data_IF_488623217490
#
_entry.id   IF_488623217490
#
_cell.length_a   1.000
_cell.length_b   1.000
_cell.length_c   1.000
_cell.angle_alpha   90.00
_cell.angle_beta   90.00
_cell.angle_gamma   90.00
#
_symmetry.space_group_name_H-M   'P 1'
#
loop_
_entity.id
_entity.type
_entity.pdbx_description
1 polymer ?
#
# COMPACT_ATOMS: atom_id res chain seq x y z
N UNK A 1 10.81 -3.58 7.90
CA UNK A 1 9.85 -3.53 6.58
C UNK A 1 9.03 -4.35 7.29
N UNK A 2 8.90 -5.45 8.11
CA UNK A 2 7.64 -6.48 8.49
C UNK A 2 6.72 -5.89 9.30
N UNK A 3 7.18 -4.97 10.26
CA UNK A 3 6.68 -4.64 11.10
C UNK A 3 5.59 -3.38 10.59
N UNK A 4 5.98 -2.58 9.39
CA UNK A 4 5.63 -1.63 9.08
C UNK A 4 4.42 -2.45 7.42
N UNK A 5 4.47 -3.44 7.03
CA UNK A 5 3.40 -3.90 6.50
C UNK A 5 2.61 -4.88 6.97
N UNK A 6 2.72 -5.12 8.18
CA UNK A 6 2.07 -5.88 8.80
C UNK A 6 0.92 -4.73 9.69
N UNK A 7 1.39 -3.59 10.08
CA UNK A 7 0.67 -2.48 10.92
C UNK A 7 -0.09 -1.43 9.40
N UNK A 8 0.60 -1.88 8.24
CA UNK A 8 -0.48 -0.94 7.16
C UNK A 8 -1.30 -2.36 6.95
N UNK A 9 -1.02 -3.36 7.20
CA UNK A 9 -2.29 -4.56 6.43
C UNK A 9 -3.12 -4.48 7.56
N UNK A 10 -3.27 -4.28 8.67
CA UNK A 10 -4.54 -4.55 9.89
C UNK A 10 -4.91 -3.52 9.60
N UNK A 11 -4.10 -2.03 9.45
CA UNK A 11 -4.88 -0.75 9.57
C UNK A 11 -5.68 -0.37 8.77
N UNK A 12 -5.39 -0.99 7.38
CA UNK A 12 -5.72 -0.73 6.09
C UNK A 12 -5.49 0.73 5.23
N UNK A 13 -4.29 0.99 5.99
CA UNK A 13 -4.00 2.69 5.79
C UNK A 13 -2.57 2.66 5.44
N UNK A 14 -2.09 3.63 4.63
CA UNK A 14 -0.82 4.04 3.79
C UNK A 14 -0.16 4.46 4.82
N UNK A 15 -0.57 4.96 5.73
CA UNK A 15 0.05 5.67 7.16
C UNK A 15 0.16 5.23 8.24
N UNK A 16 1.47 4.70 8.42
CA UNK A 16 2.13 3.86 9.73
C UNK A 16 2.74 4.69 10.63
N UNK A 17 2.05 5.13 11.33
CA UNK A 17 2.49 5.95 13.37
C UNK A 17 3.60 4.79 13.58
N UNK A 18 4.73 5.07 14.03
CA UNK A 18 5.93 4.24 14.78
C UNK A 18 6.52 5.18 16.27
N UNK A 19 5.11 6.26 16.34
CA UNK A 19 5.80 6.98 17.57
C UNK A 19 6.85 8.21 17.52
N UNK A 20 6.68 8.93 18.87
CA UNK A 20 7.45 10.16 18.14
C UNK A 20 8.85 10.28 19.13
N UNK A 21 9.27 9.21 19.01
CA UNK A 21 10.69 9.08 19.39
C UNK A 21 11.49 7.59 19.26
N UNK A 22 12.47 7.26 19.69
CA UNK A 22 13.20 5.87 19.16
C UNK A 22 12.83 4.60 20.51
N UNK A 23 12.51 5.38 21.39
CA UNK A 23 12.27 3.99 22.67
C UNK A 23 11.08 3.90 21.84
N UNK A 24 10.05 4.79 21.33
CA UNK A 24 8.72 4.35 21.17
C UNK A 24 9.03 2.91 20.26
N UNK A 25 10.03 3.84 18.91
CA UNK A 25 9.64 2.76 18.00
C UNK A 25 10.39 1.48 18.24
N UNK A 26 11.21 1.78 19.30
CA UNK A 26 12.17 0.53 19.67
C UNK A 26 11.03 -1.00 20.62
N UNK A 27 10.47 -0.09 21.32
CA UNK A 27 8.62 -0.93 21.93
C UNK A 27 7.97 -1.19 20.70
N UNK A 28 7.72 -0.85 19.59
CA UNK A 28 6.62 -1.10 18.38
C UNK A 28 7.59 -2.49 17.70
N UNK A 29 9.04 -2.10 17.77
CA UNK A 29 9.08 -2.92 16.70
C UNK A 29 9.79 -4.26 17.87
N UNK A 30 9.62 -4.41 18.65
CA UNK A 30 9.87 -5.75 20.18
C UNK A 30 11.45 -5.22 20.27
N UNK A 31 12.28 -4.57 19.86
CA UNK A 31 13.74 -4.26 19.65
C UNK A 31 13.77 -3.54 20.97
N UNK A 32 15.56 -3.82 21.93
CA UNK A 32 15.95 -3.41 22.89
C UNK A 32 15.60 -1.53 22.48
N UNK A 33 15.31 -0.78 23.39
CA UNK A 33 15.59 0.48 23.05
C UNK A 33 16.86 1.37 23.56
N UNK A 34 17.98 0.40 23.74
CA UNK A 34 19.33 1.09 23.71
C UNK A 34 19.81 0.05 22.83
N UNK A 35 19.29 -0.10 21.32
CA UNK A 35 19.79 -0.71 19.88
C UNK A 35 20.52 0.37 19.04
N UNK A 36 22.14 0.09 19.09
CA UNK A 36 23.14 1.01 19.02
C UNK A 36 22.25 1.60 17.16
N UNK A 37 22.43 3.17 17.13
CA UNK A 37 22.03 3.85 15.50
C UNK A 37 20.72 3.54 14.99
N UNK A 38 19.83 3.13 16.40
CA UNK A 38 18.51 2.68 15.72
C UNK A 38 17.91 4.06 15.19
N UNK A 39 18.26 4.85 15.60
CA UNK A 39 17.71 6.44 15.25
C UNK A 39 18.44 6.73 14.00
N UNK A 40 19.51 6.62 13.27
CA UNK A 40 20.37 6.59 12.48
C UNK A 40 19.69 5.83 11.33
N UNK A 41 19.51 4.28 12.03
CA UNK A 41 19.04 3.50 10.72
C UNK A 41 17.84 4.17 10.42
N UNK A 42 16.96 4.30 11.10
CA UNK A 42 15.34 4.88 11.51
C UNK A 42 15.41 5.77 9.68
N UNK A 43 16.72 6.96 10.39
CA UNK A 43 16.37 8.27 9.45
C UNK A 43 16.61 7.94 8.19
N UNK A 44 17.79 6.93 7.70
CA UNK A 44 18.31 6.09 6.70
C UNK A 44 17.05 5.66 5.81
N UNK A 45 16.31 4.48 6.68
CA UNK A 45 15.17 3.76 5.78
C UNK A 45 14.24 4.39 5.82
N UNK A 46 13.79 5.94 6.30
CA UNK A 46 12.94 7.10 5.95
C UNK A 46 13.48 8.01 4.43
N UNK A 47 14.72 7.86 4.23
CA UNK A 47 15.40 8.73 3.45
C UNK A 47 15.60 7.30 1.93
N UNK A 48 15.56 6.36 2.69
CA UNK A 48 15.64 5.29 1.50
C UNK A 48 14.10 5.35 0.20
N UNK A 49 14.69 5.25 -1.11
CA UNK A 49 13.88 4.97 -1.78
C UNK A 49 13.74 3.50 -2.39
N UNK A 50 12.69 2.67 -1.78
CA UNK A 50 12.67 0.81 -2.44
C UNK A 50 11.84 1.11 -3.17
N UNK A 51 12.52 0.33 -4.77
CA UNK A 51 11.62 0.20 -5.54
C UNK A 51 11.16 -1.81 -5.69
N UNK A 52 10.42 -1.81 -6.31
CA UNK A 52 10.07 -3.41 -6.55
C UNK A 52 9.93 -3.24 -8.11
N UNK A 53 10.49 -4.52 -8.67
CA UNK A 53 10.55 -4.81 -9.78
C UNK A 53 10.30 -6.22 -10.08
N UNK A 54 9.21 -6.70 -10.94
CA UNK A 54 9.23 -8.14 -11.65
C UNK A 54 9.69 -7.71 -12.88
N UNK A 55 10.49 -8.79 -13.70
CA UNK A 55 10.35 -8.87 -14.85
C UNK A 55 9.60 -8.82 -16.21
N UNK A 56 9.67 -7.38 -16.64
CA UNK A 56 8.54 -7.30 -17.62
C UNK A 56 7.34 -6.13 -16.95
N UNK A 57 7.48 -5.94 -15.61
CA UNK A 57 6.02 -4.98 -15.11
C UNK A 57 6.78 -3.25 -14.86
N UNK A 58 5.77 -2.93 -14.64
CA UNK A 58 6.32 -1.50 -13.92
C UNK A 58 6.64 -1.08 -12.63
N UNK A 59 7.95 -0.91 -12.04
CA UNK A 59 8.64 -0.39 -11.17
C UNK A 59 7.19 0.04 -9.72
N UNK A 60 7.11 -0.12 -8.91
CA UNK A 60 6.15 -0.31 -7.90
C UNK A 60 7.28 0.43 -6.62
N UNK A 61 6.76 1.79 -6.15
CA UNK A 61 7.71 2.33 -4.74
C UNK A 61 7.05 1.70 -4.29
N UNK A 62 7.74 1.10 -2.98
CA UNK A 62 7.08 1.10 -1.31
C UNK A 62 6.71 2.13 -0.63
N UNK A 63 7.42 2.89 -0.80
CA UNK A 63 7.50 4.45 0.47
C UNK A 63 6.75 5.51 -1.05
N UNK A 64 5.64 6.47 -0.33
CA UNK A 64 5.17 6.86 -1.46
C UNK A 64 6.39 8.48 -0.82
N UNK A 65 6.56 8.96 -2.15
CA UNK A 65 7.21 10.42 -2.12
C UNK A 65 7.52 11.22 -1.04
N UNK A 66 6.50 11.11 -0.31
CA UNK A 66 6.24 12.28 0.79
C UNK A 66 6.64 11.69 2.21
N UNK A 67 7.01 10.41 1.65
CA UNK A 67 7.90 10.13 3.28
C UNK A 67 9.20 10.48 2.97
N UNK A 68 9.88 10.96 2.08
CA UNK A 68 10.71 10.95 1.70
C UNK A 68 11.30 11.91 3.01
N UNK A 69 12.70 12.32 3.29
CA UNK A 69 13.21 13.38 4.10
C UNK A 69 13.40 14.40 3.19
N UNK A 70 13.03 15.64 3.56
CA UNK A 70 13.96 17.07 2.66
C UNK A 70 15.25 17.01 3.13
N UNK A 71 16.12 17.04 1.96
CA UNK A 71 17.45 17.86 2.40
C UNK A 71 17.83 18.80 3.58
N UNK A 72 17.93 18.43 4.52
CA UNK A 72 18.45 19.54 6.07
C UNK A 72 17.29 19.19 7.25
N UNK A 73 16.13 18.51 6.66
CA UNK A 73 15.23 18.44 7.93
C UNK A 73 16.24 17.57 9.05
N UNK A 74 16.29 17.50 10.26
CA UNK A 74 16.82 16.85 11.19
C UNK A 74 15.69 16.20 12.41
N UNK A 75 14.58 16.49 11.97
CA UNK A 75 13.27 16.16 13.19
C UNK A 75 13.12 14.90 12.87
N UNK A 76 12.67 14.57 13.93
CA UNK A 76 12.48 13.21 14.19
C UNK A 76 10.15 12.95 13.29
N UNK A 77 10.54 12.30 12.66
CA UNK A 77 9.15 11.84 11.98
C UNK A 77 8.93 10.32 12.35
N UNK A 78 7.20 11.02 13.07
CA UNK A 78 6.61 9.95 13.75
C UNK A 78 5.82 8.50 12.92
N UNK A 79 6.17 8.82 11.57
CA UNK A 79 5.28 7.80 10.60
C UNK A 79 6.51 7.87 9.57
N UNK A 80 5.88 6.84 9.08
CA UNK A 80 6.53 6.30 7.27
C UNK A 80 4.72 6.62 6.29
N UNK A 81 4.80 6.51 5.03
CA UNK A 81 3.53 6.29 4.10
C UNK A 81 4.64 5.59 3.20
N UNK A 82 3.13 3.96 3.27
CA UNK A 82 3.53 3.46 1.69
C UNK A 82 2.47 4.31 0.62
N UNK A 83 2.82 3.75 -0.59
CA UNK A 83 2.59 4.28 -2.02
C UNK A 83 1.07 3.33 -2.00
N UNK A 84 -0.06 3.94 -2.27
CA UNK A 84 -1.12 3.21 -2.39
C UNK A 84 -1.30 1.79 -3.27
N UNK A 85 -0.12 1.84 -4.44
CA UNK A 85 0.19 0.87 -4.86
C UNK A 85 0.75 -0.27 -4.48
N UNK A 86 1.88 0.33 -3.64
CA UNK A 86 2.14 -1.06 -3.12
C UNK A 86 1.10 -1.48 -1.54
N UNK A 87 0.56 -0.88 -0.92
CA UNK A 87 -0.57 -0.90 -0.17
C UNK A 87 -1.15 -2.34 -0.72
N UNK A 88 -2.33 -1.40 -1.59
CA UNK A 88 -3.05 -2.77 -2.82
C UNK A 88 -2.32 -4.08 -2.60
N UNK A 89 -1.41 -3.91 -3.57
CA UNK A 89 -0.57 -5.30 -3.71
C UNK A 89 0.04 -5.72 -2.78
N UNK A 90 0.38 -5.15 -0.97
CA UNK A 90 0.69 -5.96 -0.10
C UNK A 90 -1.21 -6.46 0.52
N UNK A 91 -1.82 -5.96 0.18
CA UNK A 91 -3.36 -6.55 0.81
C UNK A 91 -4.20 -7.74 0.31
N UNK A 92 -3.72 -8.11 -1.32
CA UNK A 92 -3.89 -8.71 -1.57
C UNK A 92 -2.83 -10.56 -2.08
N UNK A 93 -1.41 -10.01 -1.69
CA UNK A 93 -0.51 -10.83 -1.73
C UNK A 93 0.33 -10.96 -0.48
N UNK A 94 -0.28 -10.59 0.41
CA UNK A 94 0.76 -10.93 1.97
C UNK A 94 0.56 -11.83 2.55
N UNK A 95 1.51 -12.42 2.82
CA UNK A 95 2.39 -13.69 3.37
C UNK A 95 2.34 -13.72 4.89
N UNK A 96 1.17 -14.88 5.70
CA UNK A 96 1.42 -14.39 7.57
C UNK A 96 2.33 -15.19 8.16
N UNK A 97 3.43 -13.95 8.42
CA UNK A 97 4.59 -14.55 9.33
C UNK A 97 4.01 -15.05 11.08
N UNK A 98 4.29 -15.54 11.66
CA UNK A 98 4.59 -15.54 12.69
C UNK A 98 5.59 -14.12 13.76
N UNK A 99 5.20 -13.26 14.08
CA UNK A 99 6.17 -12.25 14.60
C UNK A 99 6.88 -12.33 15.85
N UNK A 100 6.80 -13.72 16.52
CA UNK A 100 7.84 -14.16 17.85
C UNK A 100 8.87 -14.96 16.78
N UNK A 101 8.22 -16.06 15.80
CA UNK A 101 9.42 -16.59 15.31
C UNK A 101 9.99 -15.91 14.52
N UNK A 102 9.47 -14.77 13.41
CA UNK A 102 10.79 -13.52 13.05
C UNK A 102 11.14 -12.86 13.90
N UNK A 103 11.40 -12.64 15.23
CA UNK A 103 11.89 -11.91 15.97
C UNK A 103 12.67 -12.63 16.49
N UNK A 104 12.72 -13.90 16.75
CA UNK A 104 13.82 -14.69 17.34
C UNK A 104 14.90 -15.25 16.24
N UNK A 105 14.39 -15.13 14.83
CA UNK A 105 15.41 -15.18 14.13
C UNK A 105 16.26 -14.14 13.48
N UNK A 106 15.60 -12.96 13.90
CA UNK A 106 15.99 -11.60 13.60
C UNK A 106 17.78 -11.45 13.77
N UNK A 107 18.27 -11.93 14.56
CA UNK A 107 19.68 -12.17 14.59
C UNK A 107 20.10 -13.14 13.55
N UNK A 108 19.60 -13.35 12.62
CA UNK A 108 20.22 -14.66 11.57
C UNK A 108 19.08 -14.09 10.23
N UNK A 109 20.01 -13.47 9.17
CA UNK A 109 19.63 -12.92 8.28
C UNK A 109 19.16 -14.21 7.50
N UNK A 110 20.24 -15.25 7.14
CA UNK A 110 19.65 -16.44 6.16
C UNK A 110 18.63 -17.34 7.11
N UNK A 111 18.46 -17.41 8.49
CA UNK A 111 17.30 -17.72 8.90
C UNK A 111 15.74 -17.36 8.91
N UNK A 112 15.87 -15.96 8.60
CA UNK A 112 15.28 -14.92 8.44
C UNK A 112 14.50 -15.23 7.07
N UNK A 113 15.23 -15.31 6.36
CA UNK A 113 14.77 -15.69 4.51
C UNK A 113 14.66 -16.74 4.44
N UNK A 114 15.12 -18.10 5.01
CA UNK A 114 14.62 -19.43 4.98
C UNK A 114 13.19 -19.79 5.56
N UNK A 115 12.41 -19.13 6.32
CA UNK A 115 11.39 -18.96 7.11
C UNK A 115 10.44 -17.93 6.33
N UNK A 116 11.16 -17.00 5.44
CA UNK A 116 9.93 -16.41 4.76
C UNK A 116 9.84 -16.91 3.62
N UNK A 117 10.86 -17.90 3.30
CA UNK A 117 11.07 -18.38 2.30
C UNK A 117 9.81 -19.65 2.58
N UNK A 118 9.73 -20.78 3.27
CA UNK A 118 9.22 -21.31 4.03
C UNK A 118 7.86 -21.07 3.97
N UNK A 119 6.98 -19.85 4.56
CA UNK A 119 5.88 -19.51 4.84
C UNK A 119 5.25 -19.16 3.55
N UNK A 120 6.32 -18.52 2.43
CA UNK A 120 5.44 -18.17 1.17
C UNK A 120 5.20 -19.72 0.53
N UNK A 121 6.51 -20.25 0.63
CA UNK A 121 5.95 -21.63 -0.42
C UNK A 121 4.63 -22.11 0.18
N UNK A 122 4.36 -22.34 1.40
CA UNK A 122 3.13 -23.02 2.22
C UNK A 122 2.46 -22.26 1.54
N UNK A 123 2.12 -21.01 1.66
CA UNK A 123 1.12 -19.77 1.69
C UNK A 123 0.07 -20.39 0.23
N UNK A 124 1.41 -20.76 -0.91
CA UNK A 124 0.76 -21.20 -2.12
C UNK A 124 0.47 -22.61 -2.16
N UNK A 125 0.96 -23.39 -1.53
CA UNK A 125 0.55 -24.72 -1.42
C UNK A 125 -0.43 -25.39 -0.82
N UNK A 126 -1.11 -26.49 -1.69
CA UNK A 126 -2.27 -27.01 -0.89
C UNK A 126 -2.24 -27.62 0.40
N UNK A 127 -3.24 -28.19 1.01
CA UNK A 127 -2.93 -28.24 2.32
C UNK A 127 -1.99 -29.50 2.19
N UNK A 128 -1.95 -30.53 1.65
CA UNK A 128 -1.28 -31.91 1.47
C UNK A 128 -0.12 -32.04 0.68
N UNK A 129 0.14 -30.81 -0.01
CA UNK A 129 0.91 -30.92 -0.72
C UNK A 129 2.76 -30.86 -0.45
N UNK A 130 3.42 -31.82 -0.31
CA UNK A 130 4.56 -31.56 -0.24
C UNK A 130 5.98 -31.13 -1.39
N UNK A 131 5.77 -29.56 -1.06
CA UNK A 131 7.19 -28.89 -2.34
C UNK A 131 8.32 -29.18 -2.03
N UNK A 132 8.71 -29.50 -2.98
CA UNK A 132 10.51 -29.70 -3.00
C UNK A 132 11.23 -28.64 -3.80
N UNK A 133 12.03 -27.67 -3.51
CA UNK A 133 12.82 -26.63 -3.79
C UNK A 133 14.31 -27.10 -4.27
N UNK A 134 14.93 -27.54 -5.28
CA UNK A 134 16.05 -27.77 -5.51
C UNK A 134 16.66 -26.76 -5.04
N UNK A 135 18.24 -26.97 -4.61
CA UNK A 135 19.27 -26.03 -4.05
C UNK A 135 19.65 -25.43 -5.09
N UNK A 136 20.28 -25.29 -6.27
CA UNK A 136 20.24 -24.23 -7.22
C UNK A 136 19.32 -23.09 -7.27
N UNK A 137 18.16 -23.57 -6.31
CA UNK A 137 16.97 -22.74 -7.16
C UNK A 137 16.94 -21.61 -5.81
N UNK A 138 17.26 -22.45 -4.57
CA UNK A 138 17.57 -21.83 -3.33
C UNK A 138 18.73 -20.58 -3.44
N UNK A 139 20.11 -21.04 -3.84
CA UNK A 139 20.99 -20.55 -3.74
C UNK A 139 21.02 -19.23 -5.01
N UNK A 140 20.40 -19.37 -5.81
CA UNK A 140 20.06 -18.30 -7.21
C UNK A 140 19.21 -17.29 -6.48
N UNK A 141 18.58 -17.61 -5.30
CA UNK A 141 17.58 -16.68 -4.60
C UNK A 141 18.48 -16.10 -3.29
N UNK A 142 18.93 -17.03 -2.88
CA UNK A 142 19.52 -16.58 -0.95
C UNK A 142 21.21 -16.64 -1.01
N UNK A 143 21.70 -17.41 -2.10
CA UNK A 143 22.89 -16.99 -2.21
C UNK A 143 23.68 -16.12 -3.03
N UNK A 144 25.07 -15.94 -2.45
CA UNK A 144 26.22 -14.93 -3.49
C UNK A 144 26.72 -15.55 -4.24
N UNK A 145 27.05 -14.94 -5.40
CA UNK A 145 27.72 -15.17 -6.44
C UNK A 145 29.00 -15.62 -6.25
N UNK A 146 29.40 -15.42 -5.50
CA UNK A 146 30.93 -16.56 -5.06
C UNK A 146 30.82 -17.08 -4.40
N UNK A 147 29.81 -17.46 -3.58
CA UNK A 147 29.51 -18.92 -2.35
C UNK A 147 29.59 -20.02 -4.07
N UNK A 148 30.22 -21.52 -3.09
CA UNK A 148 30.10 -22.91 -4.04
C UNK A 148 28.40 -23.33 -3.30
N UNK A 149 28.14 -24.04 -3.93
CA UNK A 149 26.61 -25.06 -3.91
C UNK A 149 26.93 -25.71 -2.35
N UNK A 150 28.38 -25.83 -2.30
CA UNK A 150 28.10 -27.32 -0.98
C UNK A 150 28.37 -25.89 0.22
N UNK A 151 29.14 -24.65 -0.05
CA UNK A 151 28.75 -23.42 1.10
C UNK A 151 27.93 -23.30 1.36
N UNK A 152 27.06 -22.60 0.00
CA UNK A 152 26.08 -22.63 0.05
C UNK A 152 24.98 -23.76 1.03
N UNK A 153 24.75 -24.65 0.85
CA UNK A 153 24.11 -25.54 1.12
C UNK A 153 24.47 -25.90 3.22
N UNK A 154 25.38 -25.64 3.09
CA UNK A 154 26.04 -26.22 4.67
C UNK A 154 25.29 -24.76 5.48
N UNK A 155 25.74 -23.86 5.05
CA UNK A 155 25.20 -22.36 5.92
C UNK A 155 23.34 -22.55 5.80
N UNK A 156 22.78 -22.59 4.58
CA UNK A 156 20.78 -22.56 4.37
C UNK A 156 20.47 -24.17 5.24
N UNK A 157 21.40 -25.25 5.40
CA UNK A 157 20.93 -26.44 6.11
C UNK A 157 20.91 -25.55 7.76
N UNK A 158 22.42 -24.89 8.10
CA UNK A 158 22.36 -24.51 9.55
C UNK A 158 20.73 -23.84 9.91
N UNK A 159 20.64 -22.75 8.90
CA UNK A 159 19.34 -21.56 9.05
C UNK A 159 18.24 -22.54 9.00
N UNK A 160 18.13 -23.43 8.58
CA UNK A 160 16.52 -24.22 8.43
C UNK A 160 16.60 -25.00 9.73
N UNK A 161 17.57 -25.40 10.26
CA UNK A 161 17.42 -26.20 11.73
C UNK A 161 17.03 -25.51 12.78
N UNK A 162 17.38 -24.13 12.41
CA UNK A 162 17.00 -22.88 13.63
C UNK A 162 15.76 -22.33 13.41
N UNK A 163 15.27 -22.44 11.74
CA UNK A 163 13.34 -22.43 11.67
C UNK A 163 12.94 -23.12 12.38
N UNK A 164 13.07 -24.54 12.36
CA UNK A 164 12.69 -25.74 12.84
C UNK A 164 11.87 -26.16 13.94
N UNK A 165 12.92 -25.54 15.08
CA UNK A 165 13.34 -25.80 16.27
C UNK A 165 12.38 -24.36 17.03
N UNK A 166 11.96 -23.53 16.15
CA UNK A 166 11.45 -22.37 16.42
C UNK A 166 9.72 -22.72 16.19
N UNK A 167 9.26 -22.87 14.42
CA UNK A 167 8.14 -22.88 14.28
C UNK A 167 7.85 -24.60 13.50
N UNK A 168 7.08 -25.12 14.59
CA UNK A 168 6.56 -26.44 14.61
C UNK A 168 5.45 -26.64 13.86
N UNK A 169 4.92 -25.81 13.34
CA UNK A 169 3.67 -25.92 12.56
C UNK A 169 4.11 -27.15 10.76
N UNK A 170 5.17 -26.74 10.46
CA UNK A 170 5.86 -27.05 9.33
C UNK A 170 6.92 -28.32 9.41
N UNK A 171 6.52 -29.29 8.35
CA UNK A 171 7.59 -30.64 8.50
C UNK A 171 8.79 -30.31 7.29
N UNK A 172 10.09 -30.43 7.70
CA UNK A 172 10.81 -30.11 7.00
C UNK A 172 11.28 -31.23 6.69
N UNK A 173 12.16 -31.66 5.29
CA UNK A 173 13.26 -32.75 4.59
C UNK A 173 14.09 -32.33 3.91
N UNK A 174 15.58 -32.09 3.92
CA UNK A 174 16.84 -32.22 3.30
C UNK A 174 17.26 -33.15 2.84
N UNK A 175 17.38 -33.34 1.66
CA UNK A 175 18.55 -34.11 0.90
C UNK A 175 19.50 -33.47 -0.11
N UNK A 176 19.71 -34.80 -0.89
CA UNK A 176 20.51 -33.85 -2.10
C UNK A 176 19.75 -33.56 -3.28
N UNK A 177 18.25 -33.61 -3.69
CA UNK A 177 17.64 -33.01 -4.61
C UNK A 177 17.79 -31.37 -4.25
N UNK A 178 17.33 -31.37 -3.07
CA UNK A 178 16.76 -30.28 -2.34
C UNK A 178 16.27 -29.65 -1.01
N UNK A 179 15.68 -29.14 -0.40
CA UNK A 179 14.65 -28.66 0.80
C UNK A 179 13.54 -29.10 0.38
N UNK A 180 12.63 -29.95 1.03
CA UNK A 180 11.11 -30.36 0.91
C UNK A 180 10.49 -30.02 2.32
N UNK A 181 9.15 -29.29 2.09
CA UNK A 181 8.80 -28.36 2.66
C UNK A 181 6.94 -29.03 2.83
N UNK A 182 6.56 -29.12 3.71
CA UNK A 182 4.79 -29.32 3.92
C UNK A 182 4.74 -29.18 5.56
N UNK A 183 3.09 -28.79 5.22
CA UNK A 183 2.30 -28.29 6.53
C UNK A 183 2.39 -29.74 7.70
N UNK A 184 2.86 -29.48 8.91
CA UNK A 184 3.00 -30.56 9.78
C UNK A 184 1.31 -30.84 9.76
N UNK A 185 1.14 -32.09 9.70
CA UNK A 185 0.09 -33.41 10.21
C UNK A 185 -0.11 -32.65 12.13
N UNK A 186 -1.13 -31.23 11.93
CA UNK A 186 -1.12 -31.32 13.25
C UNK A 186 -2.33 -32.63 13.91
N UNK A 187 -1.38 -33.52 14.93
CA UNK A 187 -2.26 -34.72 15.29
C UNK A 187 -3.49 -34.08 15.86
N UNK A 188 -4.71 -34.63 15.43
CA UNK A 188 -5.87 -34.36 16.12
C UNK A 188 -6.08 -34.96 17.28
N UNK A 189 -5.16 -34.79 18.27
CA UNK A 189 -5.13 -35.67 19.27
C UNK A 189 -6.21 -34.67 20.73
N UNK A 190 -7.34 -35.02 20.75
CA UNK A 190 -8.07 -35.04 22.06
C UNK A 190 -8.57 -33.96 22.60
N UNK A 191 -8.58 -32.72 22.10
CA UNK A 191 -9.25 -31.82 22.56
C UNK A 191 -10.44 -31.40 21.73
N UNK A 192 -10.33 -31.43 20.62
CA UNK A 192 -11.86 -31.59 19.88
C UNK A 192 -12.66 -32.49 20.10
N UNK A 193 -12.34 -33.36 19.81
CA UNK A 193 -13.59 -34.03 20.90
C UNK A 193 -13.54 -33.99 22.17
N UNK A 194 -13.63 -33.96 23.06
CA UNK A 194 -14.08 -33.60 24.31
C UNK A 194 -14.71 -32.06 24.29
N UNK A 195 -14.47 -30.96 23.83
CA UNK A 195 -15.01 -29.89 23.70
C UNK A 195 -16.87 -29.72 23.06
N UNK A 196 -16.52 -31.04 21.78
CA UNK A 196 -17.56 -31.29 21.02
C UNK A 196 -18.59 -32.21 21.91
N UNK A 197 -18.59 -33.24 22.71
CA UNK A 197 -19.12 -33.44 23.87
C UNK A 197 -19.72 -32.98 25.11
N UNK A 198 -19.06 -32.03 25.04
CA UNK A 198 -19.57 -31.06 26.56
C UNK A 198 -20.49 -30.12 25.84
N UNK A 199 -20.62 -29.78 24.87
CA UNK A 199 -21.40 -28.76 24.30
C UNK A 199 -22.92 -29.73 23.35
N UNK A 200 -22.30 -31.02 23.35
CA UNK A 200 -23.90 -32.05 22.85
C UNK A 200 -24.45 -32.22 23.92
N UNK A 201 -24.36 -32.60 24.99
CA UNK A 201 -24.57 -33.03 26.28
C UNK A 201 -25.48 -31.80 27.03
N UNK A 202 -24.95 -30.35 26.42
CA UNK A 202 -26.03 -29.26 27.21
C UNK A 202 -27.32 -28.81 26.17
N UNK A 203 -27.30 -29.18 25.01
CA UNK A 203 -28.74 -28.82 24.13
C UNK A 203 -29.80 -29.83 24.25
N UNK A 204 -29.59 -31.19 24.87
CA UNK A 204 -30.76 -32.02 25.54
C UNK A 204 -30.87 -32.26 26.71
N UNK A 205 -32.20 -31.13 26.81
CA UNK A 205 -32.87 -31.19 28.21
C UNK A 205 -33.93 -29.77 27.87
N UNK A 206 -35.51 -30.21 27.63
CA UNK A 206 -36.21 -28.98 27.11
C UNK A 206 -37.07 -28.67 28.48
N UNK A 207 -36.54 -27.57 28.81
CA UNK A 207 -37.43 -26.59 30.11
C UNK A 207 -38.70 -26.08 29.42
N UNK A 208 -39.75 -26.25 30.20
CA UNK A 208 -41.00 -26.37 29.72
C UNK A 208 -41.53 -24.53 29.89
N UNK A 209 -42.46 -24.01 29.18
CA UNK A 209 -43.64 -23.51 29.29
C UNK A 209 -43.63 -21.56 29.94
N UNK A 210 -44.45 -20.34 29.83
CA UNK A 210 -45.89 -20.94 29.31
C UNK A 210 -45.81 -18.68 28.60
N UNK A 211 -46.48 -18.92 27.33
CA UNK A 211 -48.25 -18.32 27.32
C UNK A 211 -47.58 -16.57 27.54
N UNK A 212 -47.92 -15.62 26.35
CA UNK A 212 -48.91 -15.70 25.66
C UNK A 212 -49.32 -15.25 24.12
N UNK A 213 -50.28 -15.14 23.32
CA UNK A 213 -50.78 -14.54 21.92
C UNK A 213 -51.78 -14.08 22.20
N UNK A 214 -52.94 -13.42 21.20
CA UNK A 214 -52.34 -12.39 19.59
C UNK A 214 -52.81 -11.63 19.44
N UNK A 215 -52.57 -10.83 18.47
CA UNK A 215 -53.67 -10.16 16.88
C UNK A 215 -52.64 -9.65 16.24
N UNK A 216 -52.05 -10.79 14.89
CA UNK A 216 -53.63 -11.02 14.02
C UNK A 216 -53.48 -9.22 13.19
N UNK A 217 -53.06 -8.90 12.19
CA UNK A 217 -53.82 -8.83 10.89
C UNK A 217 -52.30 -9.42 9.41
N UNK A 218 -52.94 -9.80 8.49
CA UNK A 218 -53.15 -10.52 6.94
C UNK A 218 -52.26 -9.64 5.80
N UNK A 219 -51.49 -10.22 5.51
CA UNK A 219 -51.94 -10.52 3.86
C UNK A 219 -50.59 -10.17 2.96
N UNK A 220 -50.46 -11.51 2.55
CA UNK A 220 -50.13 -12.26 0.94
C UNK A 220 -48.84 -11.72 0.44
N UNK A 221 -48.49 -13.31 -0.28
CA UNK A 221 -47.09 -13.00 -1.52
C UNK A 221 -47.78 -12.63 -2.71
N UNK A 222 -45.90 -12.45 -3.45
CA UNK A 222 -46.13 -12.95 -4.40
C UNK A 222 -44.68 -13.26 -4.75
N UNK A 223 -44.40 -14.41 -5.57
CA UNK A 223 -43.10 -14.56 -5.74
C UNK A 223 -43.46 -14.24 -7.50
N UNK A 224 -42.14 -14.18 -8.31
CA UNK A 224 -42.14 -14.46 -9.32
C UNK A 224 -40.25 -14.71 -10.11
N UNK A 225 -40.23 -15.64 -10.23
CA UNK A 225 -39.00 -16.31 -10.81
C UNK A 225 -38.70 -15.71 -12.66
N UNK A 226 -37.44 -16.35 -12.79
CA UNK A 226 -37.16 -17.24 -14.45
C UNK A 226 -36.73 -16.08 -15.41
N UNK A 227 -35.57 -16.84 -15.89
CA UNK A 227 -35.20 -16.92 -17.56
C UNK A 227 -33.89 -15.88 -17.87
N UNK A 228 -32.99 -16.16 -17.85
CA UNK A 228 -31.96 -17.48 -18.70
C UNK A 228 -31.90 -16.90 -19.91
N UNK A 229 -30.97 -17.57 -20.36
CA UNK A 229 -30.04 -17.75 -22.17
C UNK A 229 -29.42 -16.62 -22.22
N UNK A 230 -28.15 -17.02 -22.63
CA UNK A 230 -27.10 -17.49 -23.81
C UNK A 230 -27.47 -17.28 -25.03
N UNK A 231 -26.67 -17.22 -26.06
CA UNK A 231 -24.81 -17.85 -26.23
C UNK A 231 -24.36 -17.05 -27.58
N UNK A 232 -22.72 -17.13 -27.38
CA UNK A 232 -22.57 -17.93 -28.76
C UNK A 232 -22.12 -16.98 -29.74
N UNK A 233 -20.44 -17.53 -30.26
CA UNK A 233 -19.65 -17.23 -31.27
C UNK A 233 -20.03 -16.51 -32.76
N UNK A 234 -18.94 -16.31 -33.45
CA UNK A 234 -17.46 -16.89 -33.80
C UNK A 234 -17.08 -16.33 -34.83
N UNK A 235 -15.92 -15.81 -35.60
CA UNK A 235 -14.64 -15.82 -36.38
C UNK A 235 -13.97 -15.21 -36.78
N UNK A 236 -12.63 -15.20 -36.59
CA UNK A 236 -11.66 -14.94 -38.08
C UNK A 236 -11.65 -13.94 -38.60
N UNK A 237 -10.15 -13.28 -38.85
CA UNK A 237 -8.77 -13.36 -38.99
C UNK A 237 -7.85 -12.15 -39.26
N UNK A 238 -6.74 -12.71 -38.67
CA UNK A 238 -5.36 -12.06 -38.60
C UNK A 238 -5.58 -11.11 -39.89
N UNK A 239 -4.40 -10.25 -39.54
CA UNK A 239 -3.22 -9.54 -40.10
C UNK A 239 -2.36 -9.33 -38.96
N UNK A 240 -0.39 -9.26 -39.33
CA UNK A 240 0.37 -9.13 -38.52
C UNK A 240 0.19 -7.47 -38.48
N UNK A 241 0.09 -6.83 -37.55
CA UNK A 241 1.04 -5.01 -37.52
C UNK A 241 1.38 -4.61 -36.44
N UNK A 242 2.51 -3.91 -35.99
CA UNK A 242 2.55 -3.10 -35.00
C UNK A 242 2.47 -3.48 -33.52
N UNK A 243 3.38 -3.47 -32.89
CA UNK A 243 3.29 -4.08 -31.53
C UNK A 243 3.29 -2.46 -30.60
N UNK A 244 1.91 -1.78 -30.23
CA UNK A 244 1.85 -0.65 -29.86
C UNK A 244 2.48 -0.61 -28.33
N UNK A 245 3.67 -0.02 -27.77
CA UNK A 245 3.83 -0.06 -26.39
C UNK A 245 2.28 1.09 -25.67
N UNK A 246 1.95 0.43 -24.37
CA UNK A 246 0.79 0.57 -24.15
C UNK A 246 0.74 1.78 -22.75
N UNK A 247 1.67 3.17 -23.87
CA UNK A 247 1.99 4.17 -23.30
C UNK A 247 1.56 5.02 -24.37
N UNK A 248 1.25 4.32 -25.76
CA UNK A 248 0.63 5.28 -27.13
C UNK A 248 -0.83 5.19 -27.05
N UNK A 249 -1.53 4.27 -26.23
CA UNK A 249 -2.67 4.21 -26.64
C UNK A 249 -3.63 4.74 -25.61
N UNK A 250 -3.16 5.35 -24.71
CA UNK A 250 -4.03 6.32 -23.40
C UNK A 250 -3.76 7.94 -23.28
N UNK A 251 -4.14 7.91 -24.62
CA UNK A 251 -4.40 9.67 -24.36
C UNK A 251 -5.67 10.14 -23.99
N UNK A 252 -5.69 9.49 -22.71
CA UNK A 252 -7.41 9.12 -21.59
C UNK A 252 -7.30 10.55 -21.59
N UNK A 253 -8.36 11.11 -22.15
CA UNK A 253 -9.46 12.59 -21.55
C UNK A 253 -10.00 12.54 -20.19
N UNK A 254 -9.40 11.85 -18.86
CA UNK A 254 -10.03 12.15 -18.02
C UNK A 254 -9.59 12.67 -17.29
N UNK A 255 -8.06 12.82 -17.40
CA UNK A 255 -7.58 14.33 -16.12
C UNK A 255 -8.37 15.61 -16.50
N UNK A 256 -8.46 16.25 -17.50
CA UNK A 256 -9.22 17.34 -17.94
C UNK A 256 -10.58 17.33 -17.11
N UNK A 257 -11.12 16.39 -17.78
CA UNK A 257 -12.65 16.24 -17.53
C UNK A 257 -13.65 16.54 -16.02
N UNK A 258 -12.27 16.28 -14.79
CA UNK A 258 -12.39 17.05 -13.62
C UNK A 258 -12.62 17.84 -13.42
N UNK A 259 -11.86 18.70 -14.13
CA UNK A 259 -11.86 20.19 -13.40
C UNK A 259 -12.88 20.50 -14.04
N UNK A 260 -13.10 19.85 -15.32
CA UNK A 260 -14.46 20.77 -16.43
C UNK A 260 -15.58 20.68 -15.62
N UNK A 261 -15.92 19.80 -14.45
CA UNK A 261 -17.39 19.78 -13.76
C UNK A 261 -17.95 20.89 -12.78
N UNK A 262 -16.86 21.71 -12.64
CA UNK A 262 -17.21 22.86 -11.45
C UNK A 262 -17.67 24.56 -11.71
N UNK A 263 -17.79 24.20 -13.06
CA UNK A 263 -17.58 25.57 -13.80
C UNK A 263 -18.74 26.33 -13.98
N UNK A 264 -19.53 26.51 -13.63
CA UNK A 264 -20.63 27.25 -13.13
C UNK A 264 -21.19 28.22 -11.71
N UNK A 265 -20.27 28.67 -11.22
CA UNK A 265 -20.54 29.31 -9.77
C UNK A 265 -19.06 30.67 -9.44
N UNK A 266 -18.98 31.75 -10.17
CA UNK A 266 -17.65 32.27 -9.57
C UNK A 266 -18.28 33.05 -8.86
N UNK A 267 -18.34 32.90 -7.35
CA UNK A 267 -17.98 34.00 -6.26
C UNK A 267 -17.87 33.48 -4.77
N UNK A 268 -18.52 32.55 -4.67
CA UNK A 268 -18.42 31.64 -3.22
C UNK A 268 -18.49 30.20 -2.89
N UNK A 269 -17.14 29.82 -2.16
CA UNK A 269 -17.05 28.47 -1.41
C UNK A 269 -17.30 27.42 -1.70
N UNK A 270 -16.10 27.10 -1.68
CA UNK A 270 -16.49 25.03 -1.76
C UNK A 270 -17.47 24.51 -2.49
N UNK A 271 -17.10 23.62 -3.76
CA UNK A 271 -17.55 22.59 -3.94
C UNK A 271 -17.03 21.39 -3.05
N UNK A 272 -17.45 20.48 -3.04
CA UNK A 272 -16.84 19.74 -1.92
C UNK A 272 -15.39 18.40 -2.41
N UNK A 273 -15.41 18.93 -3.45
CA UNK A 273 -13.88 18.09 -4.29
C UNK A 273 -12.92 18.98 -5.05
N UNK A 274 -13.41 20.41 -4.61
CA UNK A 274 -11.93 21.42 -5.25
C UNK A 274 -12.27 22.79 -4.26
N UNK A 275 -11.29 23.39 -4.39
CA UNK A 275 -10.72 24.80 -4.67
C UNK A 275 -10.20 25.55 -5.02
N UNK A 276 -10.52 26.84 -4.93
CA UNK A 276 -9.56 27.57 -6.05
C UNK A 276 -8.85 28.69 -4.71
N UNK A 277 -7.74 28.90 -4.95
CA UNK A 277 -6.88 29.80 -4.34
C UNK A 277 -6.43 31.20 -5.66
N UNK A 278 -6.74 32.06 -5.15
CA UNK A 278 -6.65 33.51 -5.61
C UNK A 278 -5.21 33.41 -5.93
N UNK A 279 -4.82 34.88 -6.82
CA UNK A 279 -3.35 35.24 -6.65
C UNK A 279 -3.28 36.23 -5.08
N UNK A 280 -4.16 37.05 -4.27
CA UNK A 280 -3.92 37.74 -2.97
C UNK A 280 -3.52 36.23 -1.91
N UNK A 281 -4.24 35.29 -2.47
CA UNK A 281 -3.34 33.48 -0.92
C UNK A 281 -2.42 33.73 -1.54
N UNK A 282 -1.91 33.06 -2.82
CA UNK A 282 -0.89 32.20 -2.94
C UNK A 282 0.01 33.27 -3.42
N UNK A 283 -0.12 34.51 -3.64
CA UNK A 283 0.95 35.57 -4.16
C UNK A 283 1.90 34.78 -5.42
N UNK A 284 0.52 34.52 -6.09
CA UNK A 284 1.20 34.29 -7.53
C UNK A 284 0.42 35.05 -8.56
N UNK A 285 0.94 35.54 -9.65
CA UNK A 285 -0.35 35.80 -11.19
C UNK A 285 -1.62 34.98 -11.13
N UNK A 286 -1.00 33.63 -11.15
CA UNK A 286 -1.88 32.83 -11.91
C UNK A 286 -2.87 32.07 -10.40
N UNK A 287 -4.05 31.14 -10.91
CA UNK A 287 -5.51 31.02 -9.78
C UNK A 287 -4.59 29.59 -10.20
N UNK A 288 -4.79 29.03 -8.63
CA UNK A 288 -4.26 27.33 -7.95
C UNK A 288 -5.66 26.89 -7.77
N UNK A 289 -6.01 25.61 -8.49
CA UNK A 289 -7.17 25.12 -8.96
C UNK A 289 -6.29 23.43 -7.48
N UNK A 290 -6.48 23.51 -6.81
CA UNK A 290 -6.34 21.89 -6.02
C UNK A 290 -7.82 21.47 -5.76
N UNK A 291 -7.65 19.87 -6.06
CA UNK A 291 -9.21 18.79 -6.20
C UNK A 291 -8.75 17.72 -4.67
N UNK A 292 -9.88 17.23 -4.47
CA UNK A 292 -9.56 15.71 -3.95
C UNK A 292 -8.82 14.31 -4.61
N UNK A 293 -7.95 13.69 -3.98
CA UNK A 293 -7.30 12.78 -4.79
C UNK A 293 -8.38 11.73 -5.52
N UNK A 294 -9.78 11.39 -4.60
CA UNK A 294 -10.90 10.64 -5.20
C UNK A 294 -10.10 8.96 -5.31
N UNK A 295 -8.76 8.58 -4.65
CA UNK A 295 -8.12 7.59 -5.25
C UNK A 295 -7.21 7.49 -6.17
N UNK A 296 -7.17 8.72 -6.85
CA UNK A 296 -5.89 9.28 -7.96
C UNK A 296 -4.40 9.07 -7.08
N UNK A 297 -3.28 8.32 -7.74
CA UNK A 297 -1.96 7.89 -6.93
C UNK A 297 -0.92 9.04 -7.12
N UNK A 298 -1.54 10.10 -8.68
CA UNK A 298 -0.76 11.60 -8.47
C UNK A 298 -1.40 12.39 -7.73
N UNK A 299 -0.52 13.46 -6.67
CA UNK A 299 -1.12 14.74 -6.35
C UNK A 299 -1.40 16.32 -7.72
N UNK A 300 -2.21 16.39 -8.32
CA UNK A 300 -2.88 16.92 -9.14
C UNK A 300 -3.22 18.69 -8.81
N UNK A 301 -2.33 19.34 -9.54
CA UNK A 301 -2.70 20.80 -9.22
C UNK A 301 -3.05 21.36 -10.32
N UNK A 302 -4.14 21.94 -10.58
CA UNK A 302 -4.44 22.95 -11.81
C UNK A 302 -4.40 24.07 -11.98
N UNK A 303 -3.52 25.04 -12.38
CA UNK A 303 -3.63 26.23 -13.20
C UNK A 303 -4.10 27.42 -13.85
N UNK A 304 -4.65 28.03 -13.62
CA UNK A 304 -5.28 29.07 -15.24
C UNK A 304 -4.58 30.43 -14.54
N UNK A 305 -4.05 31.26 -15.77
CA UNK A 305 -3.63 32.21 -15.89
C UNK A 305 -4.48 33.52 -15.61
N UNK A 306 -5.77 33.20 -15.71
CA UNK A 306 -6.63 34.29 -15.12
C UNK A 306 -7.44 33.67 -13.76
N UNK A 307 -7.97 34.86 -12.98
CA UNK A 307 -9.30 34.43 -11.82
C UNK A 307 -10.21 33.73 -12.60
N UNK A 308 -10.56 33.71 -13.66
CA UNK A 308 -12.01 32.73 -14.81
C UNK A 308 -11.55 31.41 -14.70
N UNK A 309 -11.68 30.52 -14.24
CA UNK A 309 -11.70 29.33 -14.51
C UNK A 309 -11.75 29.10 -16.33
N UNK A 310 -10.44 28.56 -17.26
CA UNK A 310 -10.49 28.64 -18.38
C UNK A 310 -10.19 27.27 -18.94
N UNK A 311 -11.04 25.89 -19.19
CA UNK A 311 -10.70 25.00 -19.03
C UNK A 311 -9.67 24.63 -20.45
N UNK A 312 -9.98 25.20 -21.49
CA UNK A 312 -9.30 25.69 -22.58
C UNK A 312 -7.48 26.00 -22.30
N UNK A 313 -7.27 27.02 -21.07
CA UNK A 313 -6.16 27.44 -20.25
C UNK A 313 -5.67 26.57 -19.25
N UNK A 314 -6.01 25.70 -18.91
CA UNK A 314 -6.25 25.49 -17.68
C UNK A 314 -4.79 24.19 -17.60
N UNK A 315 -3.48 24.57 -17.00
CA UNK A 315 -2.41 23.89 -17.10
C UNK A 315 -2.35 22.91 -15.71
N UNK A 316 -2.43 21.32 -15.62
CA UNK A 316 -2.18 20.31 -14.88
C UNK A 316 -0.99 20.31 -14.69
N UNK A 317 -0.63 20.36 -13.52
CA UNK A 317 1.11 19.77 -12.78
C UNK A 317 0.63 18.67 -12.00
N UNK A 318 1.58 17.80 -12.04
CA UNK A 318 1.79 16.41 -11.07
C UNK A 318 2.90 16.64 -10.15
N UNK A 319 2.58 16.48 -8.53
CA UNK A 319 3.31 16.78 -7.59
C UNK A 319 4.15 15.53 -6.86
N UNK A 320 4.68 14.88 -8.16
CA UNK A 320 6.04 13.93 -7.65
C UNK A 320 7.29 14.55 -6.94
N UNK A 321 8.64 13.94 -6.87
CA UNK A 321 9.57 14.52 -6.18
C UNK A 321 10.41 15.99 -6.85
N UNK A 322 9.50 16.44 -8.32
CA UNK A 322 9.74 17.44 -8.87
C UNK A 322 8.64 17.61 -9.39
N UNK A 323 7.60 18.98 -9.54
CA UNK A 323 6.76 19.44 -9.97
C UNK A 323 6.74 19.26 -11.37
N UNK A 324 6.41 18.08 -12.17
CA UNK A 324 6.14 18.13 -13.93
C UNK A 324 4.74 18.84 -14.32
N UNK A 325 4.86 19.53 -15.72
CA UNK A 325 3.56 19.70 -15.96
C UNK A 325 3.13 18.75 -17.34
N UNK A 326 2.25 17.84 -16.83
CA UNK A 326 1.10 16.85 -17.19
C UNK A 326 0.39 17.78 -18.52
N UNK A 327 -0.37 18.78 -18.50
CA UNK A 327 -0.83 19.41 -19.61
C UNK A 327 -0.98 20.51 -19.42
N UNK A 328 -1.23 21.56 -20.35
CA UNK A 328 -1.25 22.64 -20.74
C UNK A 328 0.34 23.74 -21.56
N UNK A 329 0.38 24.46 -21.12
CA UNK A 329 1.31 25.63 -21.89
C UNK A 329 2.05 26.59 -20.90
N UNK A 330 2.32 26.63 -19.76
CA UNK A 330 2.86 27.31 -18.61
C UNK A 330 4.10 27.68 -19.30
N UNK A 331 4.23 29.13 -19.24
CA UNK A 331 6.10 29.43 -19.62
C UNK A 331 7.03 29.44 -18.58
N UNK A 332 8.00 29.41 -18.76
CA UNK A 332 9.03 29.02 -17.95
C UNK A 332 9.05 29.26 -16.92
N UNK A 333 9.23 31.24 -16.78
CA UNK A 333 9.34 31.97 -15.37
C UNK A 333 7.97 31.60 -14.75
N UNK A 334 6.78 31.64 -15.11
CA UNK A 334 5.71 31.33 -14.30
C UNK A 334 5.78 29.92 -13.94
N UNK A 335 6.25 29.07 -14.83
CA UNK A 335 6.22 27.25 -13.72
C UNK A 335 7.24 26.97 -13.16
N UNK A 336 8.26 28.10 -13.27
CA UNK A 336 9.26 27.99 -12.35
C UNK A 336 8.90 28.49 -10.71
N UNK A 337 7.96 29.61 -10.82
CA UNK A 337 7.30 30.43 -9.58
C UNK A 337 6.61 29.31 -8.88
N UNK A 338 5.06 28.87 -9.90
CA UNK A 338 4.30 27.75 -9.60
C UNK A 338 4.92 26.87 -8.89
N UNK A 339 5.99 25.93 -9.69
CA UNK A 339 6.69 25.14 -8.68
C UNK A 339 6.71 25.58 -7.62
N UNK A 340 7.49 26.23 -7.53
CA UNK A 340 8.50 26.44 -5.82
C UNK A 340 7.46 26.94 -5.08
N UNK A 341 6.38 27.64 -5.28
CA UNK A 341 5.19 27.55 -4.64
C UNK A 341 4.67 26.43 -3.91
N UNK A 342 4.03 25.39 -5.06
CA UNK A 342 4.04 24.23 -4.61
C UNK A 342 4.54 23.16 -3.70
N UNK A 343 5.53 23.16 -3.65
CA UNK A 343 6.74 22.67 -3.00
C UNK A 343 6.95 23.29 -1.53
N UNK A 344 6.97 25.07 -1.60
CA UNK A 344 6.64 25.25 -0.51
C UNK A 344 5.20 25.17 0.73
N UNK A 345 4.24 24.05 -0.71
CA UNK A 345 3.04 24.38 0.18
C UNK A 345 2.36 22.76 0.06
N UNK A 346 3.44 22.28 -0.22
CA UNK A 346 2.87 20.43 -0.68
C UNK A 346 2.25 20.04 0.58
N UNK A 347 2.42 20.13 1.81
CA UNK A 347 1.33 19.65 3.18
C UNK A 347 0.28 20.31 3.26
N UNK A 348 0.04 21.00 2.70
CA UNK A 348 -1.40 21.52 2.32
C UNK A 348 -1.95 21.08 1.63
N UNK A 349 -1.10 20.76 0.40
CA UNK A 349 -1.73 20.21 -0.93
C UNK A 349 -1.96 19.21 -0.45
N UNK A 350 -1.15 17.74 -0.33
CA UNK A 350 -1.59 17.03 0.34
C UNK A 350 -3.03 16.82 1.33
N UNK A 351 -2.60 17.36 2.46
CA UNK A 351 -3.48 17.59 3.89
C UNK A 351 -5.30 17.79 2.94
N UNK A 352 -5.33 18.36 1.59
CA UNK A 352 -6.24 19.00 1.01
C UNK A 352 -6.92 18.09 0.07
N UNK A 353 -5.53 17.01 -0.47
CA UNK A 353 -5.99 15.66 -1.84
C UNK A 353 -6.57 14.52 -0.50
N UNK A 354 -5.77 14.60 0.09
CA UNK A 354 -6.58 13.30 0.94
C UNK A 354 -7.79 13.48 2.12
N UNK A 355 -8.60 14.42 1.97
CA UNK A 355 -10.11 14.64 2.51
C UNK A 355 -9.59 15.63 3.74
N UNK A 356 -8.42 15.59 4.54
CA UNK A 356 -8.19 15.72 5.77
C UNK A 356 -8.65 17.38 6.38
N UNK A 357 -8.55 18.20 5.50
CA UNK A 357 -9.14 19.61 5.15
C UNK A 357 -9.80 19.97 4.63
N UNK A 358 -11.23 19.85 5.47
CA UNK A 358 -13.06 19.77 5.31
C UNK A 358 -13.10 21.40 4.81
N UNK A 359 -12.23 22.13 5.23
CA UNK A 359 -12.73 23.60 5.19
C UNK A 359 -11.58 24.85 4.52
N UNK A 360 -12.11 25.85 3.52
CA UNK A 360 -11.54 26.75 2.97
C UNK A 360 -10.69 27.96 3.84
N UNK A 361 -11.41 27.62 5.12
CA UNK A 361 -10.53 28.66 6.24
C UNK A 361 -8.98 28.10 6.64
N UNK A 362 -9.31 27.19 7.16
CA UNK A 362 -7.97 25.53 7.40
C UNK A 362 -6.96 25.66 6.26
N UNK A 363 -7.32 25.62 5.07
CA UNK A 363 -6.23 26.07 3.78
C UNK A 363 -5.92 27.71 4.04
N UNK A 364 -7.07 28.24 3.97
CA UNK A 364 -6.42 29.80 4.14
C UNK A 364 -5.18 30.23 4.85
N UNK A 365 -5.59 29.46 5.95
CA UNK A 365 -4.52 29.30 7.35
C UNK A 365 -3.20 28.90 7.25
N UNK A 366 -3.07 28.34 6.56
CA UNK A 366 -1.73 27.25 6.27
C UNK A 366 -1.09 27.27 5.13
N UNK A 367 -1.85 28.49 3.80
CA UNK A 367 -1.14 28.44 2.57
C UNK A 367 -0.08 29.61 2.93
N UNK A 368 1.33 29.35 2.24
CA UNK A 368 2.05 30.36 2.61
C UNK A 368 2.37 30.84 1.08
N UNK A 369 2.22 32.49 1.21
CA UNK A 369 2.56 33.47 -0.05
C UNK A 369 3.40 33.49 -0.31
N UNK A 370 3.72 33.61 -1.58
CA UNK A 370 4.90 33.71 -2.45
C UNK A 370 5.94 32.67 -2.46
N UNK A 371 6.70 32.17 -3.38
CA UNK A 371 8.08 31.45 -3.57
C UNK A 371 9.05 31.82 -2.85
N UNK A 372 9.61 30.51 -2.00
CA UNK A 372 10.23 31.39 -0.99
C UNK A 372 11.75 31.68 -1.75
N UNK A 373 12.62 32.13 -1.65
CA UNK A 373 13.78 32.79 -2.30
C UNK A 373 14.51 31.34 -1.89
N UNK A 374 15.30 30.99 -2.65
CA UNK A 374 16.19 29.92 -2.83
C UNK A 374 16.32 28.58 -3.58
N UNK A 375 15.24 28.02 -4.17
CA UNK A 375 15.19 27.00 -4.72
C UNK A 375 15.92 27.15 -6.19
N UNK A 376 17.36 26.64 -5.99
CA UNK A 376 17.59 25.81 -7.26
C UNK A 376 18.60 24.52 -7.10
#
# INVERSE_FOLDING_TARGET
>A
MMYICDAAFRANSPVVELGHDGTTLAAAFGIDPYTRDLDEQWQRLQAARILLSESGTAEISVFDARSRRRAGDISWRSGVRLSSKFLASLVDHAVPLNRDVAHELSATPTALDAYAWLRMSLHFAAVDQVLTTPWNDLMTRFGTSSQSVAEFRSSFEIALQRVFEVERSVDLAVDDAGVSVRRAELAETGIAASITSAAQQRAISPGAAAEERPKEVVAIAETTEVAAAAESAASAVLPRQHVPSRFDAQKDSSTAADFDGAAAAAADQITQDSISLASHLTGLAQVIWLRRGLGEERVLVGVTPTQRFEADRLTILAVEPMVIQVSGGLDEKDFERVSAWVMSNRDVIDDFWEGRIVSFKEVNRRVRRGPAPGWR
#
